data_IF_193602489801
#
_entry.id   IF_193602489801
#
_cell.length_a   1.000
_cell.length_b   1.000
_cell.length_c   1.000
_cell.angle_alpha   90.00
_cell.angle_beta   90.00
_cell.angle_gamma   90.00
#
_symmetry.space_group_name_H-M   'P 1'
#
loop_
_entity.id
_entity.type
_entity.pdbx_description
1 polymer ?
#
# COMPACT_ATOMS: atom_id res chain seq x y z
N UNK A 1 26.03 -1.86 10.29
CA UNK A 1 26.63 -2.90 9.81
C UNK A 1 27.71 -3.61 10.77
N UNK A 2 29.06 -3.52 11.29
CA UNK A 2 30.04 -4.52 11.83
C UNK A 2 29.16 -4.23 13.80
N UNK A 3 28.65 -3.16 14.17
CA UNK A 3 28.28 -3.16 15.43
C UNK A 3 26.70 -3.66 15.47
N UNK A 4 25.69 -4.34 14.53
CA UNK A 4 25.13 -4.98 14.57
C UNK A 4 25.18 -6.65 14.57
N UNK A 5 26.34 -6.73 14.06
CA UNK A 5 26.91 -8.23 14.17
C UNK A 5 27.47 -8.40 15.67
N UNK A 6 28.13 -7.24 16.26
CA UNK A 6 28.43 -7.39 17.08
C UNK A 6 27.33 -7.44 18.59
N UNK A 7 26.40 -7.50 17.98
CA UNK A 7 25.24 -8.07 19.23
C UNK A 7 24.91 -9.79 19.07
N UNK A 8 25.56 -10.52 18.30
CA UNK A 8 25.74 -11.76 18.10
C UNK A 8 26.88 -12.07 18.44
N UNK A 9 27.79 -11.58 18.89
CA UNK A 9 29.82 -11.69 18.78
C UNK A 9 30.80 -11.07 19.08
N UNK A 10 31.88 -11.53 19.02
CA UNK A 10 32.82 -10.45 19.33
C UNK A 10 33.42 -10.12 18.35
N UNK A 11 33.80 -8.82 18.12
CA UNK A 11 34.62 -8.37 17.11
C UNK A 11 35.52 -9.27 16.47
N UNK A 12 36.67 -9.89 17.02
CA UNK A 12 37.41 -10.86 17.05
C UNK A 12 36.83 -11.93 16.02
N UNK A 13 35.76 -12.65 16.62
CA UNK A 13 35.32 -13.33 15.53
C UNK A 13 34.19 -12.84 14.48
N UNK A 14 33.85 -11.65 14.11
CA UNK A 14 33.69 -10.82 12.96
C UNK A 14 34.18 -11.18 11.93
N UNK A 15 35.40 -10.52 12.36
CA UNK A 15 36.56 -10.58 11.59
C UNK A 15 37.18 -11.56 10.69
N UNK A 16 37.29 -12.98 11.93
CA UNK A 16 37.93 -14.01 11.75
C UNK A 16 36.76 -14.84 10.60
N UNK A 17 35.33 -14.82 11.01
CA UNK A 17 34.21 -15.32 9.64
C UNK A 17 34.60 -14.79 8.41
N UNK A 18 34.46 -13.68 8.62
CA UNK A 18 33.91 -12.57 7.73
C UNK A 18 35.31 -12.98 6.67
N UNK A 19 36.74 -13.23 7.37
CA UNK A 19 38.01 -13.23 6.59
C UNK A 19 37.57 -14.82 6.04
N UNK A 20 37.24 -15.52 6.99
CA UNK A 20 36.95 -17.05 5.70
C UNK A 20 36.26 -17.27 4.93
N UNK A 21 35.09 -16.41 5.03
CA UNK A 21 33.96 -16.88 3.94
C UNK A 21 34.36 -15.87 2.72
N UNK A 22 35.71 -14.91 2.88
CA UNK A 22 35.92 -13.76 1.88
C UNK A 22 36.44 -14.76 0.53
N UNK A 23 35.80 -13.95 -0.77
CA UNK A 23 36.30 -15.20 -2.14
C UNK A 23 36.53 -13.75 -2.88
N UNK A 24 37.39 -14.10 -4.44
CA UNK A 24 37.36 -13.10 -5.30
C UNK A 24 36.35 -12.59 -5.52
N UNK A 25 35.38 -13.72 -5.45
CA UNK A 25 33.42 -13.15 -6.08
C UNK A 25 32.87 -12.54 -4.81
N UNK A 26 33.38 -12.40 -3.82
CA UNK A 26 32.50 -12.35 -2.77
C UNK A 26 33.69 -11.57 -1.47
N UNK A 27 33.81 -10.03 -1.81
CA UNK A 27 34.61 -9.50 -0.98
C UNK A 27 34.08 -9.22 0.29
N UNK A 28 35.10 -8.84 1.35
CA UNK A 28 35.11 -8.67 2.55
C UNK A 28 33.58 -7.86 3.14
N UNK A 29 33.40 -6.99 2.07
CA UNK A 29 32.29 -5.94 2.77
C UNK A 29 31.03 -6.66 2.13
N UNK A 30 30.94 -7.41 0.84
CA UNK A 30 30.00 -8.02 0.64
C UNK A 30 29.51 -9.60 1.33
N UNK A 31 30.77 -9.77 1.92
CA UNK A 31 30.59 -11.12 2.75
C UNK A 31 29.33 -10.89 4.14
N UNK A 32 30.52 -9.62 4.61
CA UNK A 32 29.72 -8.81 6.61
C UNK A 32 28.27 -8.24 5.59
N UNK A 33 27.98 -8.14 4.96
CA UNK A 33 26.18 -7.71 4.41
C UNK A 33 25.51 -8.94 4.58
N UNK A 34 25.83 -9.76 3.63
CA UNK A 34 24.84 -10.97 3.28
C UNK A 34 24.90 -11.96 5.00
N UNK A 35 26.00 -11.37 6.30
CA UNK A 35 26.03 -12.67 7.01
C UNK A 35 24.79 -12.03 8.18
N UNK A 36 25.18 -10.24 7.81
CA UNK A 36 23.75 -9.62 8.67
C UNK A 36 22.52 -9.34 8.44
N UNK A 37 22.24 -9.94 7.13
CA UNK A 37 21.00 -10.16 6.57
C UNK A 37 20.29 -11.55 6.55
N UNK A 38 21.68 -12.28 6.09
CA UNK A 38 21.07 -13.80 7.16
C UNK A 38 21.09 -13.98 8.29
N UNK A 39 21.13 -13.19 9.53
CA UNK A 39 21.32 -13.20 11.13
C UNK A 39 19.78 -12.33 10.94
N UNK A 40 19.22 -11.38 10.72
CA UNK A 40 18.03 -10.65 10.46
C UNK A 40 17.19 -11.93 10.07
N UNK A 41 16.95 -12.32 9.14
CA UNK A 41 16.09 -13.44 8.61
C UNK A 41 15.97 -14.43 9.71
N UNK A 42 17.01 -15.09 9.87
CA UNK A 42 17.45 -16.35 11.21
C UNK A 42 16.89 -15.68 12.15
N UNK A 43 16.46 -14.53 12.71
CA UNK A 43 16.43 -14.39 14.16
C UNK A 43 14.56 -14.20 13.55
N UNK A 44 14.31 -12.96 12.78
CA UNK A 44 12.79 -13.51 12.25
C UNK A 44 11.89 -15.16 11.90
N UNK A 45 12.96 -15.95 11.69
CA UNK A 45 12.31 -17.22 11.57
C UNK A 45 12.58 -17.87 12.99
N UNK A 46 12.74 -17.47 14.10
CA UNK A 46 12.90 -17.90 15.17
C UNK A 46 13.74 -18.62 15.73
N UNK A 47 15.03 -18.84 14.61
CA UNK A 47 16.33 -19.45 14.71
C UNK A 47 16.99 -19.32 16.17
N UNK A 48 17.59 -19.92 16.75
CA UNK A 48 18.51 -19.57 17.99
C UNK A 48 20.04 -19.18 17.13
N UNK A 49 20.20 -17.84 17.76
CA UNK A 49 21.50 -16.85 17.31
C UNK A 49 22.40 -17.11 18.14
N UNK A 50 22.43 -18.14 19.39
CA UNK A 50 23.28 -18.28 19.90
C UNK A 50 23.72 -19.86 19.84
N UNK A 51 23.19 -20.48 18.96
CA UNK A 51 24.17 -21.51 18.25
C UNK A 51 24.77 -21.21 17.33
N UNK A 52 25.98 -21.83 17.58
CA UNK A 52 27.27 -21.97 16.29
C UNK A 52 27.15 -21.83 15.40
N UNK A 53 26.30 -23.02 14.82
CA UNK A 53 25.93 -23.41 13.49
C UNK A 53 24.56 -22.47 12.71
N UNK A 54 24.09 -21.71 13.42
CA UNK A 54 23.04 -21.02 13.23
C UNK A 54 23.84 -19.21 13.12
N UNK A 55 24.73 -19.19 14.14
CA UNK A 55 25.47 -17.99 14.57
C UNK A 55 26.39 -17.68 12.76
N UNK A 56 27.04 -18.72 12.41
CA UNK A 56 28.47 -19.05 11.44
C UNK A 56 28.28 -20.23 10.90
N UNK A 57 26.86 -20.09 9.96
CA UNK A 57 26.65 -21.04 8.57
C UNK A 57 27.85 -21.35 8.17
N UNK A 58 28.34 -22.66 7.75
CA UNK A 58 29.82 -23.11 6.86
C UNK A 58 29.56 -22.55 5.49
N UNK A 59 28.64 -22.47 4.83
CA UNK A 59 27.89 -22.31 3.44
C UNK A 59 27.12 -20.87 3.58
N UNK A 60 27.64 -19.66 4.03
CA UNK A 60 26.91 -18.56 4.03
C UNK A 60 26.25 -18.34 3.38
N UNK A 61 26.50 -17.97 1.92
CA UNK A 61 25.50 -17.47 0.54
C UNK A 61 24.08 -18.62 0.39
N UNK A 62 24.86 -19.88 0.46
CA UNK A 62 23.25 -21.16 0.79
C UNK A 62 22.56 -20.91 1.86
N UNK A 63 22.62 -20.62 3.20
CA UNK A 63 21.88 -20.71 4.35
C UNK A 63 21.29 -19.04 4.32
N UNK A 64 21.83 -17.94 3.70
CA UNK A 64 21.34 -16.45 3.17
C UNK A 64 20.23 -17.03 2.08
N UNK A 65 20.16 -17.25 0.89
CA UNK A 65 18.90 -17.77 -0.06
C UNK A 65 18.30 -18.52 0.73
N UNK A 66 18.83 -19.49 1.27
CA UNK A 66 17.39 -20.33 1.86
C UNK A 66 16.42 -19.40 2.96
N UNK A 67 17.03 -18.62 3.57
CA UNK A 67 16.14 -17.90 4.79
C UNK A 67 15.67 -16.75 4.16
N UNK A 68 16.19 -16.53 2.90
CA UNK A 68 15.43 -14.83 2.20
C UNK A 68 14.45 -15.41 1.97
N UNK A 69 14.53 -16.54 0.93
CA UNK A 69 13.29 -17.31 0.49
C UNK A 69 12.24 -17.62 0.95
N UNK A 70 12.14 -18.34 2.23
CA UNK A 70 11.40 -18.32 3.50
C UNK A 70 10.69 -16.75 3.74
N UNK A 71 11.73 -16.30 4.31
CA UNK A 71 11.05 -14.83 4.64
C UNK A 71 10.30 -14.17 3.62
N UNK A 72 10.80 -13.93 2.46
CA UNK A 72 9.72 -13.55 1.37
C UNK A 72 8.46 -14.27 1.02
N UNK A 73 8.40 -15.76 1.15
CA UNK A 73 7.14 -15.85 1.56
C UNK A 73 5.74 -16.00 2.12
N UNK A 74 6.57 -15.42 3.17
CA UNK A 74 5.97 -15.13 4.79
C UNK A 74 5.53 -13.90 4.46
N UNK A 75 6.50 -12.80 4.19
CA UNK A 75 5.84 -11.53 4.02
C UNK A 75 5.18 -11.35 2.77
N UNK A 76 5.42 -12.25 1.65
CA UNK A 76 3.99 -12.04 0.57
C UNK A 76 2.52 -12.43 0.62
N UNK A 77 2.41 -13.81 1.78
CA UNK A 77 1.56 -13.77 2.68
C UNK A 77 0.66 -12.87 3.40
N UNK A 78 1.73 -12.29 4.55
CA UNK A 78 1.23 -11.20 5.29
C UNK A 78 0.90 -10.26 4.63
N UNK A 79 1.50 -9.48 3.57
CA UNK A 79 0.85 -8.71 2.53
C UNK A 79 -0.73 -9.09 1.89
N UNK A 80 -0.69 -10.25 1.78
CA UNK A 80 -1.80 -10.81 0.69
C UNK A 80 -2.72 -10.98 1.79
N UNK A 81 -2.47 -11.53 2.82
CA UNK A 81 -3.85 -11.59 3.98
C UNK A 81 -3.96 -10.34 4.51
N UNK A 82 -2.93 -9.04 4.73
CA UNK A 82 -3.44 -7.56 5.27
C UNK A 82 -4.30 -6.96 4.04
N UNK A 83 -3.95 -7.07 2.85
CA UNK A 83 -4.64 -6.75 1.63
C UNK A 83 -6.03 -6.83 1.55
N UNK A 84 -6.34 -8.63 1.90
CA UNK A 84 -7.89 -8.75 1.77
C UNK A 84 -8.25 -7.97 3.09
N UNK A 85 -8.09 -8.28 4.44
CA UNK A 85 -8.52 -7.43 5.54
C UNK A 85 -9.17 -6.20 5.21
N UNK A 86 -8.02 -5.02 4.59
CA UNK A 86 -8.19 -3.75 4.43
C UNK A 86 -9.40 -4.22 3.49
N UNK A 87 -9.48 -5.03 2.30
CA UNK A 87 -11.10 -4.87 0.95
C UNK A 87 -12.01 -5.48 1.80
N UNK A 88 -11.72 -5.85 2.55
CA UNK A 88 -12.86 -6.31 3.43
C UNK A 88 -13.67 -5.17 4.24
N UNK A 89 -12.83 -4.40 4.64
CA UNK A 89 -13.07 -3.29 5.34
C UNK A 89 -13.68 -2.39 4.73
N UNK A 90 -13.21 -1.86 3.91
CA UNK A 90 -13.38 -1.08 2.88
C UNK A 90 -14.71 -0.98 2.11
N UNK A 91 -15.28 -2.40 1.32
CA UNK A 91 -15.97 -2.95 0.76
C UNK A 91 -17.60 -2.76 1.66
N UNK A 92 -17.30 -3.22 3.03
CA UNK A 92 -18.13 -2.69 3.52
C UNK A 92 -18.99 -1.24 3.77
N UNK A 93 -17.44 -0.36 4.10
CA UNK A 93 -17.86 1.06 3.94
C UNK A 93 -18.65 1.64 3.04
N UNK A 94 -17.80 0.76 1.73
CA UNK A 94 -18.30 1.28 0.26
C UNK A 94 -19.69 1.07 -0.21
N UNK A 95 -19.78 0.11 0.62
CA UNK A 95 -21.91 -0.12 0.35
C UNK A 95 -22.29 0.62 0.91
N UNK A 96 -22.21 1.16 2.11
CA UNK A 96 -23.13 2.07 2.85
C UNK A 96 -23.10 3.49 2.09
N UNK A 97 -21.65 3.79 1.87
CA UNK A 97 -21.42 4.84 0.92
C UNK A 97 -22.30 5.39 -0.61
N UNK A 98 -22.28 4.05 -0.81
CA UNK A 98 -23.14 3.84 -2.33
C UNK A 98 -24.74 4.39 -1.86
N UNK A 99 -25.14 4.26 -0.82
CA UNK A 99 -26.78 5.03 -0.66
C UNK A 99 -26.23 6.65 -0.53
N UNK A 100 -24.93 7.31 0.16
CA UNK A 100 -25.11 8.51 0.39
C UNK A 100 -24.33 9.05 -0.71
N UNK A 101 -23.46 8.83 -1.50
CA UNK A 101 -22.93 9.23 -2.12
C UNK A 101 -23.21 9.16 -3.57
N UNK A 102 -23.63 8.42 -3.75
CA UNK A 102 -24.22 7.98 -5.21
C UNK A 102 -25.45 9.01 -5.97
N UNK A 103 -24.79 9.74 -7.15
CA UNK A 103 -25.74 10.92 -7.14
C UNK A 103 -25.27 10.47 -9.29
N UNK A 104 -26.71 11.55 -9.72
CA UNK A 104 -26.44 12.07 -11.13
C UNK A 104 -27.51 13.19 -11.12
N UNK A 105 -27.22 13.89 -12.49
CA UNK A 105 -27.59 15.03 -13.02
C UNK A 105 -28.45 14.64 -14.46
N UNK A 106 -28.14 13.22 -14.83
CA UNK A 106 -28.72 12.74 -16.22
C UNK A 106 -27.76 12.69 -17.40
N UNK A 107 -26.72 13.42 -17.01
CA UNK A 107 -25.44 13.35 -18.17
C UNK A 107 -24.37 12.71 -17.52
N UNK A 108 -23.72 12.68 -16.28
CA UNK A 108 -22.92 11.77 -15.26
C UNK A 108 -23.38 11.81 -14.23
N UNK A 109 -22.49 10.62 -13.59
CA UNK A 109 -22.50 10.01 -12.64
C UNK A 109 -21.76 9.75 -11.71
N UNK A 110 -21.50 10.08 -10.04
CA UNK A 110 -20.80 9.64 -8.97
C UNK A 110 -21.08 8.68 -8.63
N UNK A 111 -20.46 7.24 -8.91
CA UNK A 111 -20.10 5.83 -8.69
C UNK A 111 -19.44 5.89 -7.35
N UNK A 112 -19.68 5.22 -6.62
CA UNK A 112 -18.96 4.64 -5.24
C UNK A 112 -18.01 3.09 -6.40
N UNK A 113 -16.49 3.04 -5.70
CA UNK A 113 -16.16 1.68 -5.89
C UNK A 113 -16.54 0.63 -5.51
N UNK A 114 -16.47 -0.27 -6.02
CA UNK A 114 -17.01 -1.40 -5.20
C UNK A 114 -16.03 -1.95 -4.26
N UNK A 115 -14.58 -1.65 -4.29
CA UNK A 115 -13.69 -2.09 -3.31
C UNK A 115 -12.72 -1.65 -3.51
N UNK A 116 -11.34 -2.06 -2.87
CA UNK A 116 -9.90 -1.18 -2.76
C UNK A 116 -9.68 -1.48 -4.29
N UNK A 117 -9.37 -2.87 -4.44
CA UNK A 117 -9.14 -3.44 -5.73
C UNK A 117 -9.60 -2.16 -7.09
N UNK A 118 -11.01 -1.85 -7.65
CA UNK A 118 -11.70 -1.02 -8.63
C UNK A 118 -10.82 -0.07 -7.93
N UNK A 119 -10.28 0.68 -7.04
CA UNK A 119 -9.97 2.11 -7.01
C UNK A 119 -8.44 1.53 -7.78
N UNK A 120 -7.50 0.99 -7.22
CA UNK A 120 -6.03 0.73 -7.86
C UNK A 120 -6.66 0.34 -9.37
N UNK A 121 -7.33 -0.27 -10.06
CA UNK A 121 -7.52 -0.60 -11.27
C UNK A 121 -7.51 0.60 -12.19
N UNK A 122 -8.77 1.55 -11.55
CA UNK A 122 -8.86 3.39 -11.95
C UNK A 122 -8.30 4.05 -12.04
N UNK A 123 -7.21 3.69 -10.64
CA UNK A 123 -6.46 5.14 -10.70
C UNK A 123 -4.94 4.36 -11.81
N UNK A 124 -4.81 2.71 -12.25
CA UNK A 124 -3.81 2.50 -12.71
C UNK A 124 -3.94 2.62 -14.46
N UNK A 125 -5.31 2.46 -14.45
CA UNK A 125 -5.96 2.96 -15.48
C UNK A 125 -6.16 4.69 -16.55
N UNK A 126 -5.56 5.65 -15.09
CA UNK A 126 -5.70 7.47 -15.31
C UNK A 126 -4.42 7.53 -15.06
N UNK A 127 -3.57 6.47 -15.09
CA UNK A 127 -2.07 7.00 -14.39
C UNK A 127 -2.05 7.61 -13.42
N UNK A 128 -2.58 7.49 -12.35
CA UNK A 128 -2.87 8.10 -10.94
C UNK A 128 -1.67 7.62 -10.33
N UNK A 129 -1.30 8.47 -9.02
CA UNK A 129 -0.79 7.23 -7.92
C UNK A 129 -2.07 6.37 -7.00
N UNK A 130 -1.26 5.08 -6.64
CA UNK A 130 -2.75 4.26 -6.93
C UNK A 130 -2.26 4.01 -4.87
N UNK A 131 -1.04 3.78 -5.12
CA UNK A 131 -0.26 3.49 -3.74
C UNK A 131 -0.88 3.85 -2.06
N UNK A 132 -1.36 5.18 -2.22
CA UNK A 132 -1.31 6.18 -1.29
C UNK A 132 -2.74 6.36 -0.29
N UNK A 133 -4.19 6.21 -0.92
CA UNK A 133 -5.13 6.00 -0.72
C UNK A 133 -6.01 4.85 0.32
N UNK A 134 -5.41 3.41 -0.16
CA UNK A 134 -6.12 2.27 0.16
C UNK A 134 -6.17 2.05 1.72
N UNK A 135 -5.22 2.86 2.29
CA UNK A 135 -5.11 2.63 3.91
C UNK A 135 -6.26 3.81 4.12
N UNK A 136 -5.97 4.71 3.75
CA UNK A 136 -7.16 5.92 4.44
C UNK A 136 -8.95 6.06 3.88
N UNK A 137 -8.70 5.14 2.31
CA UNK A 137 -10.34 4.58 2.16
C UNK A 137 -10.75 3.51 3.40
N UNK A 138 -9.80 2.37 3.65
CA UNK A 138 -10.55 1.70 4.63
C UNK A 138 -10.46 1.85 6.04
N UNK A 139 -10.06 2.65 6.26
CA UNK A 139 -9.90 3.60 7.75
C UNK A 139 -11.33 4.69 7.61
N UNK A 140 -11.74 5.09 6.65
CA UNK A 140 -12.99 6.04 6.29
C UNK A 140 -12.76 7.52 6.87
N UNK A 141 -11.02 7.40 6.59
CA UNK A 141 -10.56 8.99 6.81
C UNK A 141 -11.13 10.07 5.12
N UNK A 142 -10.64 9.24 3.92
CA UNK A 142 -10.96 9.56 2.81
C UNK A 142 -12.24 8.58 1.77
N UNK A 143 -12.72 9.00 0.76
CA UNK A 143 -13.03 8.34 -0.15
C UNK A 143 -12.97 9.02 -0.99
N UNK A 144 -12.68 8.09 -2.28
CA UNK A 144 -11.68 8.08 -3.72
C UNK A 144 -13.75 7.40 -4.63
N UNK A 145 -13.99 8.60 -5.09
CA UNK A 145 -15.41 8.26 -6.04
C UNK A 145 -15.21 8.47 -7.68
N UNK A 146 -15.72 7.93 -8.55
CA UNK A 146 -15.43 7.69 -9.59
C UNK A 146 -16.92 8.59 -10.76
N UNK A 147 -15.99 9.44 -11.22
CA UNK A 147 -17.49 9.73 -12.43
C UNK A 147 -17.20 9.21 -13.46
N UNK A 148 -18.26 9.58 -13.82
CA UNK A 148 -18.52 8.60 -15.13
C UNK A 148 -19.59 9.31 -16.29
N UNK A 149 -19.24 8.78 -17.51
CA UNK A 149 -20.82 9.22 -18.43
C UNK A 149 -21.69 8.50 -18.31
N UNK A 150 -22.93 8.50 -17.98
CA UNK A 150 -24.00 8.07 -18.22
C UNK A 150 -24.16 7.04 -19.46
N UNK A 151 -23.65 7.31 -20.47
CA UNK A 151 -23.47 6.32 -21.98
C UNK A 151 -22.63 5.74 -22.00
N UNK A 152 -21.50 5.76 -20.95
CA UNK A 152 -20.30 4.65 -20.54
C UNK A 152 -20.32 4.42 -19.54
N UNK A 153 -20.91 3.99 -18.41
CA UNK A 153 -20.43 3.79 -16.84
C UNK A 153 -19.45 2.84 -16.20
N UNK A 154 -18.72 2.10 -17.69
CA UNK A 154 -17.73 1.21 -17.12
C UNK A 154 -16.21 1.60 -17.78
N UNK A 155 -15.91 3.05 -18.12
CA UNK A 155 -14.83 3.29 -19.02
C UNK A 155 -14.38 4.60 -17.46
N UNK A 156 -12.98 4.46 -17.61
CA UNK A 156 -12.64 5.17 -16.42
C UNK A 156 -12.73 6.94 -17.02
N UNK A 157 -12.96 8.05 -16.23
CA UNK A 157 -13.22 8.97 -16.97
C UNK A 157 -12.36 10.38 -15.80
N UNK A 158 -13.04 10.03 -14.53
CA UNK A 158 -12.30 11.03 -13.69
C UNK A 158 -12.50 10.84 -12.23
N UNK A 159 -12.01 10.71 -11.40
CA UNK A 159 -11.76 10.00 -10.21
C UNK A 159 -11.67 11.70 -9.44
N UNK A 160 -12.63 11.73 -8.38
CA UNK A 160 -13.13 12.54 -6.83
C UNK A 160 -12.64 12.23 -5.74
N UNK A 161 -11.35 12.58 -4.71
CA UNK A 161 -11.52 12.36 -3.33
C UNK A 161 -12.10 13.40 -2.79
N UNK A 162 -12.93 13.04 -1.81
CA UNK A 162 -13.25 13.29 -0.96
C UNK A 162 -13.10 12.94 0.54
N UNK A 163 -13.24 14.18 1.70
CA UNK A 163 -12.53 14.08 2.78
C UNK A 163 -13.45 15.19 3.91
N UNK A 164 -14.01 14.85 4.98
CA UNK A 164 -14.42 15.59 5.75
C UNK A 164 -15.93 16.66 4.96
N UNK A 165 -16.45 15.76 3.90
CA UNK A 165 -17.75 15.91 3.39
C UNK A 165 -17.16 17.17 2.30
N UNK A 166 -15.99 17.24 1.59
CA UNK A 166 -15.14 18.42 0.94
C UNK A 166 -14.46 17.76 -0.17
N UNK A 167 -14.26 18.20 -1.32
CA UNK A 167 -13.65 17.62 -2.43
C UNK A 167 -12.23 18.60 -2.16
N UNK A 168 -11.33 17.55 -2.08
CA UNK A 168 -9.89 17.76 -2.36
C UNK A 168 -9.27 17.67 -2.95
N UNK A 169 -9.64 16.57 -4.36
CA UNK A 169 -9.27 16.36 -5.71
C UNK A 169 -10.38 15.95 -6.97
N UNK A 170 -10.54 16.89 -7.95
CA UNK A 170 -11.03 15.75 -8.82
C UNK A 170 -10.17 15.86 -10.23
N UNK A 171 -9.60 14.68 -11.05
CA UNK A 171 -8.63 14.81 -11.84
C UNK A 171 -9.06 13.79 -13.04
N UNK A 172 -8.55 13.55 -14.20
CA UNK A 172 -8.94 12.79 -15.57
C UNK A 172 -7.97 12.71 -15.68
N UNK A 173 -7.19 11.55 -16.25
CA UNK A 173 -6.17 11.01 -17.42
C UNK A 173 -5.01 11.79 -17.07
N UNK A 174 -3.71 11.35 -16.74
CA UNK A 174 -2.53 12.01 -16.58
C UNK A 174 -2.56 13.06 -15.63
N UNK A 175 -3.53 13.22 -14.56
CA UNK A 175 -3.74 14.49 -13.83
C UNK A 175 -4.09 16.11 -14.40
N UNK A 176 -5.20 15.25 -15.51
CA UNK A 176 -5.79 16.50 -16.45
C UNK A 176 -6.42 17.02 -15.57
N UNK A 177 -6.87 18.53 -15.79
CA UNK A 177 -7.81 19.42 -15.57
C UNK A 177 -9.22 19.32 -15.58
N UNK A 178 -10.03 19.51 -14.81
CA UNK A 178 -11.46 19.59 -15.42
C UNK A 178 -11.34 20.07 -16.77
N UNK A 179 -12.45 19.43 -17.37
CA UNK A 179 -13.78 20.24 -18.46
C UNK A 179 -14.55 20.62 -18.13
N UNK A 180 -15.09 21.92 -18.70
CA UNK A 180 -16.41 22.96 -18.37
C UNK A 180 -17.37 21.67 -17.84
N UNK A 181 -17.46 20.99 -18.67
CA UNK A 181 -18.34 19.64 -17.97
C UNK A 181 -18.50 19.34 -16.90
N UNK A 182 -17.09 18.52 -16.27
CA UNK A 182 -16.67 17.91 -15.23
C UNK A 182 -17.06 19.17 -14.04
N UNK A 183 -16.66 19.90 -14.36
CA UNK A 183 -16.31 21.20 -13.52
C UNK A 183 -18.00 21.63 -12.88
N UNK A 184 -18.84 22.11 -13.82
CA UNK A 184 -20.33 22.20 -13.32
C UNK A 184 -20.88 20.72 -12.81
N UNK A 185 -20.50 19.93 -13.23
CA UNK A 185 -20.91 18.77 -12.46
C UNK A 185 -20.91 18.67 -11.19
N UNK A 186 -19.26 19.09 -10.87
CA UNK A 186 -18.58 18.88 -9.25
C UNK A 186 -19.39 20.02 -8.57
N UNK A 187 -19.75 20.89 -9.04
CA UNK A 187 -20.15 22.15 -8.34
C UNK A 187 -21.58 21.88 -7.37
N UNK A 188 -22.09 21.46 -8.99
CA UNK A 188 -23.72 20.89 -8.36
C UNK A 188 -23.66 19.32 -7.77
N UNK A 189 -22.64 18.50 -8.14
CA UNK A 189 -22.61 17.34 -6.73
C UNK A 189 -22.14 18.09 -5.30
N UNK A 190 -21.04 19.06 -5.37
CA UNK A 190 -21.35 19.42 -3.64
C UNK A 190 -22.35 20.23 -3.15
N UNK A 191 -22.98 21.17 -4.07
CA UNK A 191 -24.38 21.37 -3.32
C UNK A 191 -25.10 20.80 -3.08
N UNK A 192 -25.48 19.56 -3.83
CA UNK A 192 -26.30 19.15 -3.78
C UNK A 192 -26.31 17.65 -2.40
N UNK A 193 -25.32 17.12 -2.75
CA UNK A 193 -25.09 16.01 -2.06
C UNK A 193 -24.08 16.23 -0.71
N UNK A 194 -22.65 17.15 -0.84
CA UNK A 194 -21.30 17.19 0.09
C UNK A 194 -22.55 18.04 1.17
N UNK A 195 -22.75 19.44 0.79
CA UNK A 195 -23.32 20.59 1.78
C UNK A 195 -23.93 19.65 2.63
N UNK A 196 -25.05 19.01 2.19
CA UNK A 196 -26.23 18.77 3.06
C UNK A 196 -25.76 17.63 3.86
N UNK A 197 -24.72 16.73 3.35
CA UNK A 197 -24.15 15.86 4.96
C UNK A 197 -22.90 16.12 5.65
N UNK A 198 -22.24 17.66 4.88
CA UNK A 198 -21.78 18.08 6.30
C UNK A 198 -22.52 18.91 7.50
N UNK A 199 -23.43 19.60 6.91
CA UNK A 199 -24.20 19.86 7.95
C UNK A 199 -24.81 18.89 8.66
N UNK A 200 -25.22 18.28 8.13
CA UNK A 200 -26.20 16.98 9.34
C UNK A 200 -24.80 16.56 9.81
N UNK A 201 -23.58 16.24 9.66
CA UNK A 201 -22.62 15.94 10.20
C UNK A 201 -22.33 16.92 11.31
N UNK A 202 -22.40 18.07 10.98
CA UNK A 202 -22.18 19.18 12.47
C UNK A 202 -23.02 19.40 13.22
N UNK A 203 -24.64 19.16 12.46
CA UNK A 203 -25.41 18.78 13.76
C UNK A 203 -25.48 17.48 14.60
N UNK A 204 -24.69 16.74 14.79
CA UNK A 204 -24.78 15.32 15.34
C UNK A 204 -23.40 15.55 16.13
N UNK A 205 -22.34 16.34 15.62
CA UNK A 205 -20.85 16.20 16.51
C UNK A 205 -21.57 17.51 17.97
#
# INVERSE_FOLDING_TARGET
MILELMQYTTLHKVERYCSQQTTEKQPYFAVMRLWRDYLRFAVRLGYNTKNSFVLFPKRLIQAHDHVADVVQKIEEKELREKMKLENERAKSLLEKYRKIYSWTDGGLSVVVPEDLFSIREEGHTLHHCVANYTQDVADGKTIILFIRRNSELTKPFYTIEVTDESIRQCQGFGHCEQTEEVKNFVDAYEQKVLKPLKLLAQAVS
#
